data_IF_181476160443
#
_entry.id   IF_181476160443
#
_cell.length_a   1.000
_cell.length_b   1.000
_cell.length_c   1.000
_cell.angle_alpha   90.00
_cell.angle_beta   90.00
_cell.angle_gamma   90.00
#
_symmetry.space_group_name_H-M   'P 1'
#
loop_
_entity.id
_entity.type
_entity.pdbx_description
1 polymer ?
#
# COMPACT_ATOMS: atom_id res chain seq x y z
N UNK A 1 0.87 -2.32 -11.17
CA UNK A 1 0.73 -3.38 -10.40
C UNK A 1 0.02 -4.81 -10.53
N UNK A 2 0.53 -6.03 -11.37
CA UNK A 2 -0.01 -7.30 -11.85
C UNK A 2 -0.10 -7.99 -10.45
N UNK A 3 -1.06 -8.72 -10.72
CA UNK A 3 -1.69 -10.09 -9.40
C UNK A 3 -1.75 -11.02 -10.51
N UNK A 4 -1.03 -12.19 -9.72
CA UNK A 4 -1.31 -13.40 -10.09
C UNK A 4 -0.76 -13.46 -11.51
N UNK A 5 -0.50 -13.12 -12.30
CA UNK A 5 0.33 -13.34 -13.87
C UNK A 5 1.61 -13.48 -13.78
N UNK A 6 1.90 -15.07 -13.77
CA UNK A 6 3.45 -15.45 -14.11
C UNK A 6 4.10 -15.79 -13.09
N UNK A 7 3.12 -15.90 -11.62
CA UNK A 7 3.31 -15.76 -9.96
C UNK A 7 3.11 -14.30 -9.99
N UNK A 8 2.82 -13.25 -9.92
CA UNK A 8 2.74 -11.70 -9.86
C UNK A 8 3.66 -11.20 -10.13
N UNK A 9 3.63 -9.99 -10.78
CA UNK A 9 4.35 -9.15 -10.79
C UNK A 9 4.14 -7.72 -10.09
N UNK A 10 4.29 -7.95 -8.95
CA UNK A 10 3.98 -6.81 -7.96
C UNK A 10 5.67 -5.99 -7.62
N UNK A 11 5.17 -4.59 -7.54
CA UNK A 11 6.49 -4.26 -7.43
C UNK A 11 6.58 -2.68 -6.72
N UNK A 12 5.57 -1.83 -6.91
CA UNK A 12 4.52 -0.86 -6.00
C UNK A 12 3.84 0.02 -6.14
N UNK A 13 2.44 -0.06 -4.98
CA UNK A 13 1.34 0.08 -5.38
C UNK A 13 0.89 1.13 -4.27
N UNK A 14 0.00 2.06 -4.34
CA UNK A 14 -1.07 2.35 -3.55
C UNK A 14 -2.27 2.01 -3.60
N UNK A 15 -2.46 1.82 -2.60
CA UNK A 15 -4.32 1.34 -2.91
C UNK A 15 -5.04 2.29 -1.57
N UNK A 16 -6.21 2.48 -1.32
CA UNK A 16 -7.40 3.05 -0.69
C UNK A 16 -7.98 1.79 -0.40
N UNK A 17 -7.89 1.53 0.63
CA UNK A 17 -8.64 0.46 0.93
C UNK A 17 -8.01 -1.45 0.49
N UNK A 18 -7.10 -2.07 1.53
CA UNK A 18 -7.21 -3.40 1.54
C UNK A 18 -7.80 -4.16 2.93
N UNK A 19 -9.24 -4.45 2.22
CA UNK A 19 -9.91 -5.03 3.39
C UNK A 19 -9.40 -6.20 4.51
N UNK A 20 -8.79 -7.00 3.57
CA UNK A 20 -7.93 -7.94 4.59
C UNK A 20 -6.70 -7.60 5.33
N UNK A 21 -6.37 -8.13 6.56
CA UNK A 21 -5.03 -7.49 7.08
C UNK A 21 -4.78 -6.33 7.58
N UNK A 22 -6.06 -6.01 8.39
CA UNK A 22 -6.19 -4.55 8.86
C UNK A 22 -5.76 -3.32 8.08
N UNK A 23 -5.99 -3.43 6.41
CA UNK A 23 -6.49 -2.11 5.73
C UNK A 23 -7.75 -1.40 5.22
N UNK A 24 -8.52 -1.85 5.82
CA UNK A 24 -9.87 -1.19 5.49
C UNK A 24 -10.02 0.21 5.32
N UNK A 25 -10.52 0.47 4.23
CA UNK A 25 -10.53 1.75 4.08
C UNK A 25 -9.41 3.09 4.68
N UNK A 26 -8.21 2.34 4.40
CA UNK A 26 -6.83 3.12 4.81
C UNK A 26 -6.38 3.61 3.98
N UNK A 27 -5.46 4.11 3.80
CA UNK A 27 -4.23 4.73 2.95
C UNK A 27 -3.19 3.36 3.45
N UNK A 28 -3.14 2.54 2.43
CA UNK A 28 -2.10 0.96 2.02
C UNK A 28 -0.96 1.41 0.51
N UNK A 29 0.50 1.40 1.52
CA UNK A 29 1.40 1.42 0.49
C UNK A 29 1.51 0.21 0.27
N UNK A 30 2.43 -0.52 -0.65
CA UNK A 30 2.62 -1.68 -0.77
C UNK A 30 4.38 -1.96 -1.63
N UNK A 31 5.28 -2.61 -1.41
CA UNK A 31 5.83 -2.67 -2.32
C UNK A 31 6.29 -4.58 -1.91
N UNK A 32 7.16 -4.64 -3.48
CA UNK A 32 7.59 -6.44 -3.86
C UNK A 32 8.66 -6.44 -4.15
N UNK A 33 9.69 -7.46 -3.64
CA UNK A 33 11.06 -7.72 -3.88
C UNK A 33 10.88 -8.04 -5.46
N UNK A 34 10.10 -9.51 -5.09
CA UNK A 34 10.11 -10.66 -6.23
C UNK A 34 8.95 -10.49 -7.03
N UNK A 35 7.84 -10.03 -6.93
CA UNK A 35 6.35 -9.63 -7.74
C UNK A 35 5.69 -10.54 -6.84
N UNK A 36 6.34 -11.82 -6.26
CA UNK A 36 5.25 -12.79 -5.13
C UNK A 36 4.86 -11.94 -4.22
N UNK A 37 3.90 -13.11 -3.17
CA UNK A 37 4.16 -12.66 -2.11
C UNK A 37 5.24 -13.42 -1.15
N UNK A 38 5.42 -12.30 -0.08
CA UNK A 38 6.80 -12.65 0.75
C UNK A 38 6.61 -13.56 1.52
N UNK A 39 7.58 -14.39 1.47
CA UNK A 39 7.72 -16.35 2.14
C UNK A 39 7.69 -15.77 3.54
N UNK A 40 7.47 -16.54 4.02
CA UNK A 40 6.87 -17.58 3.99
C UNK A 40 5.11 -17.95 4.00
N UNK A 41 4.30 -16.63 4.10
CA UNK A 41 2.85 -16.21 3.34
C UNK A 41 2.76 -16.32 2.07
N UNK A 42 1.50 -17.41 1.87
CA UNK A 42 0.64 -17.56 0.69
C UNK A 42 0.19 -16.28 0.10
N UNK A 43 -0.16 -15.19 1.10
CA UNK A 43 -0.62 -14.11 0.14
C UNK A 43 0.26 -13.18 0.93
N UNK A 44 0.53 -11.80 0.33
CA UNK A 44 1.16 -10.64 0.29
C UNK A 44 0.40 -9.68 1.56
N UNK A 45 0.64 -10.01 2.95
CA UNK A 45 0.44 -9.17 4.66
C UNK A 45 1.34 -7.92 4.55
N UNK A 46 2.18 -7.51 3.65
CA UNK A 46 3.39 -6.72 3.89
C UNK A 46 3.10 -5.34 2.88
N UNK A 47 2.23 -4.70 3.47
CA UNK A 47 1.94 -3.32 3.25
C UNK A 47 1.41 -2.44 4.40
N UNK A 48 2.35 -1.07 4.32
CA UNK A 48 1.62 -0.03 5.71
C UNK A 48 0.06 0.17 5.25
N UNK A 49 -0.76 0.49 6.43
CA UNK A 49 -1.87 0.98 6.12
C UNK A 49 -2.20 1.73 7.56
N UNK A 50 -2.70 3.32 6.84
CA UNK A 50 -2.44 4.51 7.77
C UNK A 50 -3.93 4.12 8.87
N UNK A 51 -3.26 4.89 10.27
CA UNK A 51 -4.73 4.67 10.70
C UNK A 51 -5.42 5.17 10.62
N UNK A 52 -5.78 6.27 10.26
CA UNK A 52 -6.97 7.13 9.69
C UNK A 52 -7.68 6.60 8.47
N UNK A 53 -8.89 6.46 8.65
CA UNK A 53 -9.82 5.94 7.31
C UNK A 53 -9.68 7.08 6.27
N UNK A 54 -9.86 6.85 4.88
CA UNK A 54 -10.18 7.56 3.85
C UNK A 54 -11.46 7.98 3.75
N UNK A 55 -12.16 9.36 3.44
CA UNK A 55 -13.75 9.65 3.67
C UNK A 55 -14.43 9.43 2.32
N UNK A 56 -15.65 9.13 2.44
CA UNK A 56 -16.37 9.11 0.85
C UNK A 56 -16.54 10.73 0.98
N UNK A 57 -16.63 10.87 -0.61
CA UNK A 57 -16.71 12.25 -0.91
C UNK A 57 -16.41 13.32 -0.34
N UNK A 58 -15.04 12.88 -0.10
CA UNK A 58 -14.56 14.21 0.01
C UNK A 58 -12.78 14.14 -0.60
N UNK A 59 -12.33 15.24 -1.50
CA UNK A 59 -11.02 15.49 -1.89
C UNK A 59 -9.95 15.34 -0.36
N UNK A 60 -9.32 14.70 -0.35
CA UNK A 60 -7.77 13.95 0.07
C UNK A 60 -6.96 13.65 -0.70
N UNK A 61 -5.66 14.03 0.21
CA UNK A 61 -4.03 13.42 -0.24
C UNK A 61 -4.14 12.12 0.40
N UNK A 62 -3.44 11.19 -0.82
CA UNK A 62 -3.02 10.01 0.05
C UNK A 62 -1.38 9.26 -0.71
N UNK A 63 -0.54 9.22 0.64
CA UNK A 63 0.57 9.19 -0.15
C UNK A 63 1.61 8.25 0.63
N UNK A 64 2.66 7.11 0.12
CA UNK A 64 3.39 6.49 0.50
C UNK A 64 4.82 6.53 0.41
N UNK A 65 5.31 6.52 1.15
CA UNK A 65 7.15 6.70 0.75
C UNK A 65 7.48 4.87 1.28
N UNK A 66 8.93 4.78 0.75
CA UNK A 66 9.68 3.90 0.94
C UNK A 66 10.91 3.88 0.97
N UNK A 67 11.67 4.08 1.91
CA UNK A 67 12.68 4.24 2.23
C UNK A 67 14.15 3.20 2.22
N UNK A 68 13.97 2.39 1.39
CA UNK A 68 14.87 0.97 1.54
C UNK A 68 14.41 -0.17 2.75
N UNK A 69 13.94 0.95 3.91
CA UNK A 69 13.74 -0.33 5.27
C UNK A 69 11.82 -0.29 5.72
N UNK A 70 11.73 0.95 5.16
CA UNK A 70 10.08 1.36 6.30
C UNK A 70 9.21 1.53 5.22
N UNK A 71 7.97 1.25 4.64
CA UNK A 71 6.71 1.80 4.07
C UNK A 71 6.08 2.60 5.23
N UNK A 72 5.90 3.90 4.66
CA UNK A 72 4.82 4.53 5.11
C UNK A 72 3.90 5.22 4.83
N UNK A 73 2.78 4.78 5.69
CA UNK A 73 1.54 5.53 4.60
C UNK A 73 0.92 7.22 5.48
N UNK A 74 0.62 7.74 4.35
CA UNK A 74 0.18 9.28 4.59
C UNK A 74 -1.55 9.31 4.20
N UNK A 75 -1.88 10.31 5.36
CA UNK A 75 -3.37 11.09 5.13
C UNK A 75 -3.39 12.23 5.31
N UNK A 76 -3.84 12.95 4.02
CA UNK A 76 -3.74 14.77 4.28
C UNK A 76 -2.19 15.23 3.89
N UNK A 77 -1.24 14.53 3.97
CA UNK A 77 0.26 15.17 4.18
C UNK A 77 0.59 14.41 5.86
N UNK A 78 -0.13 13.71 6.12
CA UNK A 78 0.20 13.56 7.63
C UNK A 78 0.45 12.54 8.20
N UNK A 79 1.85 12.12 8.48
CA UNK A 79 2.42 10.57 9.07
C UNK A 79 1.97 10.42 10.46
N UNK A 80 1.07 9.25 10.40
CA UNK A 80 0.80 8.77 12.17
C UNK A 80 0.79 7.29 12.37
N UNK A 81 1.54 7.17 13.79
CA UNK A 81 2.21 5.56 13.88
C UNK A 81 0.95 4.39 14.27
N UNK A 82 0.60 3.66 13.93
CA UNK A 82 -0.04 2.51 14.43
C UNK A 82 0.82 1.70 15.59
N UNK A 83 0.38 1.47 16.37
CA UNK A 83 0.11 0.52 17.46
C UNK A 83 0.38 -1.33 16.81
N UNK A 84 1.13 -2.15 17.17
CA UNK A 84 1.33 -3.24 17.11
C UNK A 84 -0.13 -3.74 17.51
N UNK A 85 -0.70 -4.58 16.17
CA UNK A 85 -2.38 -5.21 16.27
C UNK A 85 -1.93 -6.69 15.28
N UNK A 86 -3.03 -7.04 16.36
CA UNK A 86 -3.32 -8.70 15.65
C UNK A 86 -3.96 -8.43 14.63
N UNK A 87 -3.11 -9.38 13.47
CA UNK A 87 -4.03 -8.94 12.23
C UNK A 87 -5.24 -10.02 11.69
N UNK A 88 -6.12 -9.33 11.34
CA UNK A 88 -7.50 -10.42 11.23
C UNK A 88 -7.35 -10.92 10.08
N UNK A 89 -8.04 -11.89 9.94
CA UNK A 89 -7.86 -12.68 8.73
C UNK A 89 -7.30 -13.83 8.42
N UNK A 90 -6.38 -13.96 9.08
CA UNK A 90 -5.10 -14.72 9.07
C UNK A 90 -5.32 -16.67 10.03
N UNK A 91 -6.55 -16.40 10.83
CA UNK A 91 -6.69 -17.39 11.21
C UNK A 91 -7.78 -18.54 10.49
N UNK A 92 -7.44 -19.64 10.61
CA UNK A 92 -8.07 -20.83 9.19
C UNK A 92 -7.36 -20.71 8.30
N UNK A 93 -6.51 -19.31 7.94
CA UNK A 93 -5.67 -19.12 6.32
C UNK A 93 -4.51 -20.39 6.20
N UNK A 94 -4.53 -21.20 5.68
CA UNK A 94 -3.22 -22.13 4.90
C UNK A 94 -2.19 -21.21 4.86
N UNK A 95 -1.37 -21.32 5.74
CA UNK A 95 -0.18 -20.97 5.93
C UNK A 95 0.28 -19.79 6.44
N UNK A 96 -0.79 -19.37 7.14
CA UNK A 96 -0.38 -18.42 8.01
C UNK A 96 -0.67 -19.02 9.65
N UNK A 97 0.54 -18.22 10.46
CA UNK A 97 0.69 -18.19 12.20
C UNK A 97 -0.89 -17.61 12.22
N UNK A 98 -1.52 -18.66 13.35
CA UNK A 98 -2.10 -17.80 14.37
C UNK A 98 -2.02 -17.06 15.20
N UNK A 99 -2.35 -16.03 15.35
CA UNK A 99 -2.13 -14.72 16.61
C UNK A 99 -0.83 -13.86 15.76
N UNK A 100 -0.74 -13.63 14.56
CA UNK A 100 -0.13 -13.00 14.11
C UNK A 100 -0.08 -11.28 14.00
N UNK A 101 0.85 -11.05 14.59
CA UNK A 101 0.88 -9.56 14.88
C UNK A 101 1.76 -8.47 14.36
N UNK A 102 1.21 -7.46 13.95
CA UNK A 102 2.12 -6.49 12.90
C UNK A 102 2.24 -5.26 13.77
N UNK A 103 3.18 -4.14 13.11
CA UNK A 103 3.16 -2.62 12.82
C UNK A 103 2.75 -2.49 11.83
N UNK A 104 1.07 -1.94 11.10
CA UNK A 104 1.10 -1.78 9.85
C UNK A 104 1.50 -0.38 9.35
N UNK A 105 2.01 0.75 10.27
CA UNK A 105 2.11 1.84 9.96
C UNK A 105 3.35 2.56 11.44
N UNK A 106 4.78 2.85 10.80
CA UNK A 106 5.56 2.34 9.35
C UNK A 106 5.12 0.88 9.44
N UNK A 107 5.37 0.53 8.36
CA UNK A 107 5.76 -1.05 7.89
C UNK A 107 7.17 -1.71 7.73
N UNK A 108 8.00 -2.63 8.38
CA UNK A 108 9.29 -2.58 8.12
C UNK A 108 9.55 -3.62 7.33
N UNK A 109 10.00 -3.03 6.20
CA UNK A 109 10.14 -4.25 5.00
C UNK A 109 11.32 -3.77 4.50
N UNK A 110 12.48 -4.90 4.89
CA UNK A 110 13.85 -4.22 4.25
C UNK A 110 14.25 -4.91 2.86
N UNK A 111 13.47 -5.66 2.77
CA UNK A 111 14.24 -6.36 1.72
C UNK A 111 13.91 -5.78 0.11
N UNK A 112 13.79 -4.62 0.04
CA UNK A 112 14.00 -4.01 -1.27
C UNK A 112 12.60 -3.73 -1.92
N UNK A 113 12.87 -2.95 -3.47
CA UNK A 113 11.78 -3.00 -4.22
C UNK A 113 12.96 -3.38 -5.92
N UNK A 114 11.57 -4.65 -6.24
CA UNK A 114 12.19 -5.45 -7.09
C UNK A 114 11.41 -4.59 -8.78
N UNK A 115 12.56 -5.00 -9.90
CA UNK A 115 12.10 -4.41 -11.04
C UNK A 115 11.46 -5.74 -11.65
N UNK A 116 10.07 -5.93 -11.88
CA UNK A 116 9.27 -7.52 -11.84
C UNK A 116 8.20 -7.00 -13.36
N UNK A 117 8.66 -6.34 -13.86
CA UNK A 117 8.20 -5.38 -15.13
C UNK A 117 6.92 -5.53 -15.14
N UNK A 118 6.18 -5.00 -14.00
CA UNK A 118 4.67 -5.05 -13.98
C UNK A 118 4.51 -3.22 -14.64
N UNK A 119 3.29 -3.56 -15.50
CA UNK A 119 2.94 -2.16 -15.95
C UNK A 119 2.45 -1.18 -14.81
N UNK A 120 2.82 0.30 -15.45
CA UNK A 120 1.92 1.11 -14.66
C UNK A 120 0.60 1.49 -14.76
N UNK A 121 -0.26 1.19 -13.69
CA UNK A 121 -1.69 1.29 -13.99
C UNK A 121 -2.48 2.37 -12.46
N UNK A 122 -3.25 3.13 -12.96
CA UNK A 122 -4.21 3.91 -12.61
C UNK A 122 -5.49 3.94 -12.45
N UNK A 123 -5.87 3.66 -11.08
CA UNK A 123 -7.56 3.86 -11.30
C UNK A 123 -7.87 1.96 -11.12
N UNK A 124 -7.44 1.42 -11.31
CA UNK A 124 -7.32 -0.30 -11.54
C UNK A 124 -6.36 -0.86 -10.88
N UNK A 125 -5.85 -2.27 -11.26
CA UNK A 125 -4.72 -3.29 -11.38
C UNK A 125 -5.01 -4.56 -12.32
N UNK A 126 -3.57 -5.02 -12.63
CA UNK A 126 -3.58 -6.01 -13.58
C UNK A 126 -4.02 -7.23 -12.63
N UNK A 127 -5.35 -8.25 -13.11
CA UNK A 127 -5.22 -9.33 -12.27
C UNK A 127 -5.58 -10.27 -13.52
N UNK A 128 -4.66 -11.69 -13.16
CA UNK A 128 -4.78 -12.16 -14.18
C UNK A 128 -5.27 -12.30 -15.73
N UNK A 129 -4.35 -11.03 -16.50
CA UNK A 129 -3.98 -10.64 -17.77
C UNK A 129 -5.58 -9.58 -17.52
N UNK A 130 -6.06 -9.48 -16.94
CA UNK A 130 -7.17 -8.49 -17.29
C UNK A 130 -7.26 -7.23 -15.93
N UNK A 131 -7.83 -6.45 -16.65
CA UNK A 131 -7.64 -4.88 -15.67
C UNK A 131 -9.08 -5.14 -15.14
N UNK A 132 -9.05 -5.31 -13.59
CA UNK A 132 -9.69 -5.52 -12.36
C UNK A 132 -9.53 -4.55 -10.93
N UNK A 133 -10.13 -4.48 -10.27
CA UNK A 133 -10.29 -3.87 -8.76
C UNK A 133 -10.59 -2.04 -8.95
N UNK A 134 -11.23 -1.91 -9.50
CA UNK A 134 -11.59 -0.61 -9.84
C UNK A 134 -11.46 0.23 -9.23
N UNK A 135 -10.64 1.18 -8.96
CA UNK A 135 -11.00 2.81 -7.82
C UNK A 135 -12.49 3.48 -8.29
N UNK A 136 -13.10 3.71 -7.11
CA UNK A 136 -14.59 4.13 -7.71
C UNK A 136 -14.65 5.47 -6.70
N UNK A 137 -14.12 6.23 -7.66
CA UNK A 137 -14.17 7.80 -7.25
C UNK A 137 -13.19 9.01 -8.72
N UNK A 138 -13.11 9.58 -7.89
CA UNK A 138 -11.96 11.26 -8.59
C UNK A 138 -10.64 10.44 -8.22
N UNK A 139 -9.82 11.19 -9.56
CA UNK A 139 -7.80 11.37 -8.95
C UNK A 139 -7.91 12.77 -9.57
N UNK A 140 -7.46 13.76 -8.83
CA UNK A 140 -7.07 14.76 -8.83
C UNK A 140 -5.85 15.17 -9.54
N UNK A 141 -4.45 13.85 -9.30
CA UNK A 141 -3.56 14.61 -9.64
C UNK A 141 -2.75 13.02 -8.89
N UNK A 142 -1.96 12.76 -10.03
CA UNK A 142 -0.54 11.62 -9.39
C UNK A 142 0.32 12.35 -9.71
N UNK A 143 1.98 11.82 -8.56
CA UNK A 143 3.11 12.25 -8.62
C UNK A 143 3.50 10.75 -7.93
N UNK A 144 5.25 10.66 -8.23
CA UNK A 144 6.19 9.66 -8.23
C UNK A 144 7.15 10.35 -8.35
N UNK A 145 8.22 10.02 -6.99
CA UNK A 145 9.62 10.71 -6.94
C UNK A 145 10.19 9.02 -7.33
N UNK A 146 11.49 9.15 -7.34
CA UNK A 146 12.51 8.57 -7.63
C UNK A 146 13.31 8.06 -6.32
N UNK A 147 12.96 8.45 -4.94
CA UNK A 147 13.35 8.86 -3.78
C UNK A 147 12.10 8.77 -2.66
N UNK A 148 12.01 8.27 -1.89
CA UNK A 148 12.01 8.48 -0.34
C UNK A 148 11.77 10.20 0.14
N UNK A 149 10.35 10.72 0.16
CA UNK A 149 10.59 12.26 0.68
C UNK A 149 10.17 12.17 1.82
N UNK A 150 10.71 13.19 2.85
CA UNK A 150 10.15 13.12 4.03
C UNK A 150 8.84 13.68 4.78
N UNK A 151 8.80 14.09 5.41
CA UNK A 151 7.61 13.96 6.20
C UNK A 151 6.81 15.50 5.77
N UNK A 152 7.92 16.44 6.24
CA UNK A 152 7.74 17.88 5.23
C UNK A 152 7.57 18.20 4.22
N UNK A 153 7.96 17.55 3.27
CA UNK A 153 7.89 17.24 2.12
C UNK A 153 6.67 16.51 1.48
N UNK A 154 5.90 15.67 2.03
CA UNK A 154 4.78 15.01 1.90
C UNK A 154 3.67 15.95 2.04
N UNK A 155 4.32 16.74 3.61
CA UNK A 155 3.10 17.32 4.17
C UNK A 155 2.74 18.76 2.91
N UNK A 156 4.07 19.28 2.35
CA UNK A 156 4.00 20.34 1.39
C UNK A 156 3.38 19.38 -0.05
N UNK A 157 4.06 18.77 -1.03
CA UNK A 157 2.87 18.11 -1.93
C UNK A 157 1.69 17.73 -2.09
N UNK A 158 1.47 17.62 -0.72
CA UNK A 158 -0.07 17.57 0.30
C UNK A 158 -0.91 18.31 0.02
N UNK A 159 -0.51 19.60 0.09
CA UNK A 159 -1.12 20.77 0.41
C UNK A 159 -1.63 21.07 -0.97
N UNK A 160 -3.38 20.86 -1.45
CA UNK A 160 -4.22 20.95 -2.45
C UNK A 160 -4.21 22.88 -2.53
N UNK A 161 -3.17 23.49 -3.68
CA UNK A 161 -3.56 24.78 -3.53
C UNK A 161 -4.46 25.12 -4.42
N UNK A 162 -5.98 25.70 -4.38
CA UNK A 162 -6.55 25.83 -5.33
C UNK A 162 -6.46 27.41 -5.85
N UNK A 163 -5.07 27.25 -6.84
CA UNK A 163 -5.18 28.35 -7.87
C UNK A 163 -6.09 28.17 -8.81
#
# INVERSE_FOLDING_TARGET
>A
WNEYEDGGKRQYGLFVSLPHYNGRNQVCGHISLTGKPTPPFPYSIDYSASPQTVPADEWCAVAFTYDGEYIRSYFNGQFEQREEELIDHTAGFEGYPDGLRQIKNPYYFPDGIGDNGSDFTVGAVFVNKRIGTFFKGQIGGIAVYDRALTAEEVEYVSQWNDN
#
